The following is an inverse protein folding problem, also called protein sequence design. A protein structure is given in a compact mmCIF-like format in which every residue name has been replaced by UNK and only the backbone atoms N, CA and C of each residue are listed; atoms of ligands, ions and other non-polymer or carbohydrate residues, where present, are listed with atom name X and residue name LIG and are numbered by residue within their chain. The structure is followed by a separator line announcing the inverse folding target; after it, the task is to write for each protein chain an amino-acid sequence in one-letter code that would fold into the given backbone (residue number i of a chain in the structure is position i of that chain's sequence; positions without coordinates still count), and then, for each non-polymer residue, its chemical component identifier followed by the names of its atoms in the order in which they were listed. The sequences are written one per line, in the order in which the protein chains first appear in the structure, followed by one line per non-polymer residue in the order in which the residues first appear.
data_IF_788302410685
#
_entry.id   IF_788302410685
#
_cell.length_a   1.000
_cell.length_b   1.000
_cell.length_c   1.000
_cell.angle_alpha   90.00
_cell.angle_beta   90.00
_cell.angle_gamma   90.00
#
_symmetry.space_group_name_H-M   'P 1'
#
loop_
_entity.id
_entity.type
_entity.pdbx_description
1 polymer ?
#
# COMPACT_ATOMS: atom_id res chain seq x y z
N UNK A 1 -26.36 -37.51 -15.13
CA UNK A 1 -24.78 -37.18 -16.49
C UNK A 1 -24.49 -36.04 -16.44
N UNK A 2 -23.80 -35.07 -15.60
CA UNK A 2 -23.15 -33.78 -16.45
C UNK A 2 -22.35 -33.89 -17.79
N UNK A 3 -23.03 -33.33 -18.13
CA UNK A 3 -22.46 -33.24 -19.72
C UNK A 3 -21.01 -32.33 -19.88
N UNK A 4 -20.13 -33.05 -20.52
CA UNK A 4 -19.06 -32.83 -20.46
C UNK A 4 -18.86 -30.94 -21.04
N UNK A 5 -19.76 -30.19 -21.91
CA UNK A 5 -20.06 -29.13 -22.48
C UNK A 5 -20.70 -28.15 -21.20
N UNK A 6 -21.85 -28.87 -20.18
CA UNK A 6 -22.01 -28.35 -18.89
C UNK A 6 -20.46 -28.71 -17.74
N UNK A 7 -20.13 -29.09 -17.91
CA UNK A 7 -18.65 -29.27 -17.04
C UNK A 7 -17.94 -28.06 -17.38
N UNK A 8 -17.51 -27.53 -19.06
CA UNK A 8 -16.75 -26.83 -19.39
C UNK A 8 -17.43 -25.02 -19.43
N UNK A 9 -18.84 -25.01 -19.74
CA UNK A 9 -19.45 -24.01 -19.32
C UNK A 9 -19.81 -23.39 -17.30
N UNK A 10 -19.93 -24.58 -16.50
CA UNK A 10 -19.29 -24.40 -15.35
C UNK A 10 -18.21 -23.76 -15.24
N UNK A 11 -17.10 -24.28 -15.56
CA UNK A 11 -15.68 -24.05 -15.85
C UNK A 11 -15.55 -22.42 -15.75
N UNK A 12 -15.72 -22.28 -17.32
CA UNK A 12 -15.51 -20.88 -17.58
C UNK A 12 -16.55 -20.06 -16.54
N UNK A 13 -17.35 -20.05 -16.22
CA UNK A 13 -18.46 -19.00 -15.17
C UNK A 13 -17.84 -18.88 -14.60
N UNK A 14 -16.89 -20.21 -13.68
CA UNK A 14 -16.09 -20.06 -12.65
C UNK A 14 -14.79 -19.17 -12.26
N UNK A 15 -14.02 -19.60 -13.88
CA UNK A 15 -12.99 -18.22 -14.11
C UNK A 15 -13.17 -16.64 -14.51
N UNK A 16 -14.39 -16.21 -14.82
CA UNK A 16 -15.03 -14.69 -14.87
C UNK A 16 -15.20 -14.25 -13.69
N UNK A 17 -14.69 -14.69 -12.25
CA UNK A 17 -15.04 -13.73 -11.14
C UNK A 17 -13.74 -12.93 -11.31
N UNK A 18 -13.04 -12.80 -11.72
CA UNK A 18 -11.78 -11.79 -11.60
C UNK A 18 -12.73 -10.06 -11.56
N UNK A 19 -12.59 -9.65 -10.41
CA UNK A 19 -13.23 -8.25 -10.34
C UNK A 19 -12.14 -7.48 -10.30
N UNK A 20 -12.46 -6.48 -11.55
CA UNK A 20 -11.43 -5.18 -11.22
C UNK A 20 -11.08 -4.38 -10.16
N UNK A 21 -10.51 -4.23 -8.86
CA UNK A 21 -10.03 -3.32 -8.41
C UNK A 21 -10.31 -1.87 -8.93
N UNK A 22 -11.10 -1.24 -8.64
CA UNK A 22 -11.15 0.63 -8.66
C UNK A 22 -10.40 1.49 -7.45
N UNK A 23 -9.39 1.81 -8.00
CA UNK A 23 -8.88 2.52 -7.13
C UNK A 23 -9.97 3.36 -6.24
N UNK A 24 -10.19 3.48 -4.68
CA UNK A 24 -10.78 4.20 -4.08
C UNK A 24 -10.41 5.11 -3.48
N UNK A 25 -11.21 6.72 -3.69
CA UNK A 25 -10.91 7.75 -3.23
C UNK A 25 -11.26 8.03 -1.38
N UNK A 26 -10.32 7.96 -1.06
CA UNK A 26 -10.60 8.58 1.01
C UNK A 26 -10.18 10.37 0.64
N UNK A 27 -11.59 10.49 0.67
CA UNK A 27 -11.45 12.04 1.25
C UNK A 27 -11.28 11.99 2.80
N UNK A 28 -10.37 13.30 3.03
CA UNK A 28 -9.64 12.67 3.80
C UNK A 28 -10.66 14.08 5.36
N UNK A 29 -11.13 13.48 6.43
CA UNK A 29 -12.01 13.62 7.36
C UNK A 29 -13.92 13.94 6.85
N UNK A 30 -14.12 13.41 6.10
CA UNK A 30 -15.34 13.21 4.46
C UNK A 30 -15.58 14.32 5.09
N UNK A 31 -17.09 14.59 5.69
CA UNK A 31 -17.57 16.17 5.32
C UNK A 31 -17.24 16.91 6.50
N UNK A 32 -16.74 17.14 6.82
CA UNK A 32 -15.31 17.81 7.69
C UNK A 32 -14.00 18.29 7.21
N UNK A 33 -13.69 17.40 6.11
CA UNK A 33 -12.53 18.01 5.44
C UNK A 33 -11.32 18.02 6.23
N UNK A 34 -10.12 18.20 5.78
CA UNK A 34 -8.99 18.67 5.98
C UNK A 34 -8.59 20.40 6.43
N UNK A 35 -9.26 20.25 8.06
CA UNK A 35 -8.82 21.28 8.82
C UNK A 35 -8.80 21.09 10.31
N UNK A 36 -9.17 21.98 11.26
CA UNK A 36 -8.65 22.18 13.01
C UNK A 36 -9.66 21.52 13.23
N UNK A 37 -9.51 20.54 14.46
CA UNK A 37 -11.17 20.07 15.25
C UNK A 37 -11.78 18.70 14.25
N UNK A 38 -11.90 18.27 13.20
CA UNK A 38 -11.80 17.33 12.67
C UNK A 38 -11.21 16.23 13.29
N UNK A 39 -11.86 15.14 13.96
CA UNK A 39 -11.33 13.88 14.22
C UNK A 39 -11.24 12.92 13.38
N UNK A 40 -9.87 13.28 13.05
CA UNK A 40 -9.27 12.08 12.27
C UNK A 40 -8.50 11.16 12.33
N UNK A 41 -8.64 10.61 13.61
CA UNK A 41 -8.37 9.44 14.29
C UNK A 41 -9.48 8.90 13.79
N UNK A 42 -10.77 9.08 14.54
CA UNK A 42 -12.12 8.28 14.34
C UNK A 42 -12.51 8.32 13.01
N UNK A 43 -11.93 9.21 11.98
CA UNK A 43 -12.63 9.35 10.64
C UNK A 43 -11.59 7.75 10.19
N UNK A 44 -10.20 7.93 9.96
CA UNK A 44 -9.37 7.13 9.69
C UNK A 44 -9.56 5.29 10.64
N UNK A 45 -9.91 5.28 11.33
CA UNK A 45 -10.35 4.25 12.38
C UNK A 45 -11.04 3.81 11.34
N UNK A 46 -11.97 4.02 10.95
CA UNK A 46 -13.30 3.67 9.75
C UNK A 46 -13.08 2.97 8.42
N UNK A 47 -11.38 3.26 8.30
CA UNK A 47 -11.24 3.43 6.51
C UNK A 47 -10.27 2.17 6.81
N UNK A 48 -10.37 1.46 5.99
CA UNK A 48 -9.51 0.83 5.14
C UNK A 48 -8.11 1.14 3.89
N UNK A 49 -7.35 1.53 4.02
CA UNK A 49 -6.45 2.12 3.00
C UNK A 49 -5.42 0.95 2.55
N UNK A 50 -5.47 0.76 0.89
CA UNK A 50 -4.71 0.31 0.48
C UNK A 50 -3.84 -0.01 -0.68
N UNK A 51 -2.95 -0.29 -1.54
CA UNK A 51 -2.15 -0.79 -2.14
C UNK A 51 -2.89 -0.28 -3.36
N UNK A 52 -3.34 1.13 -4.07
CA UNK A 52 -4.04 1.32 -5.32
C UNK A 52 -4.73 2.20 -4.98
N UNK A 53 -5.25 2.69 -3.94
CA UNK A 53 -6.16 3.95 -3.79
C UNK A 53 -5.25 5.16 -3.62
N UNK A 54 -6.31 6.28 -2.98
CA UNK A 54 -6.13 7.57 -3.22
C UNK A 54 -6.28 8.06 -1.66
N UNK A 55 -5.17 9.31 -1.11
CA UNK A 55 -5.79 9.90 -0.44
C UNK A 55 -6.10 11.44 -0.84
N UNK A 56 -7.31 12.10 -0.51
CA UNK A 56 -7.69 13.16 -1.28
C UNK A 56 -8.34 14.47 -0.26
N UNK A 57 -7.19 15.93 -0.21
CA UNK A 57 -6.87 16.06 0.93
C UNK A 57 -7.54 17.43 -0.56
N UNK A 58 -8.99 18.20 0.47
CA UNK A 58 -9.16 19.55 0.14
C UNK A 58 -9.47 20.69 1.14
N UNK A 59 -8.97 21.60 1.05
CA UNK A 59 -8.68 22.53 2.13
C UNK A 59 -8.44 24.11 1.15
N UNK A 60 -9.14 24.90 1.88
CA UNK A 60 -8.66 26.34 1.56
C UNK A 60 -6.98 26.85 1.88
N UNK A 61 -6.14 26.61 0.91
CA UNK A 61 -4.56 26.50 0.35
C UNK A 61 -4.51 27.69 1.05
N UNK A 62 -5.08 29.37 1.31
CA UNK A 62 -4.39 30.66 2.18
C UNK A 62 -4.55 30.03 3.89
N UNK A 63 -5.62 29.01 4.32
CA UNK A 63 -5.09 28.85 5.68
C UNK A 63 -4.47 27.28 5.77
N UNK A 64 -4.51 26.21 4.79
CA UNK A 64 -4.01 25.26 5.19
C UNK A 64 -2.78 24.46 4.17
N UNK A 65 -1.76 23.46 4.13
CA UNK A 65 -1.35 22.77 3.32
C UNK A 65 -1.77 21.35 3.91
N UNK A 66 -0.80 20.50 3.35
CA UNK A 66 -0.62 19.17 3.44
C UNK A 66 1.02 18.67 3.34
N UNK A 67 1.64 17.93 4.46
CA UNK A 67 2.86 17.89 4.61
C UNK A 67 3.24 16.33 4.31
N UNK A 68 3.59 15.84 3.81
CA UNK A 68 3.86 14.57 4.18
C UNK A 68 5.59 14.37 5.02
N UNK A 69 5.75 13.99 6.18
CA UNK A 69 7.11 13.86 7.27
C UNK A 69 6.82 12.32 7.05
N UNK A 70 8.18 12.28 8.42
CA UNK A 70 8.59 11.03 9.33
C UNK A 70 7.54 11.08 10.35
N UNK A 71 7.63 10.04 11.14
CA UNK A 71 6.94 9.19 12.25
C UNK A 71 7.76 10.36 13.45
N UNK A 72 8.99 10.82 13.33
CA UNK A 72 9.31 11.57 14.39
C UNK A 72 8.91 13.39 14.39
N UNK A 73 8.39 13.65 13.05
CA UNK A 73 8.25 14.71 12.65
C UNK A 73 6.82 15.14 13.19
N UNK A 74 6.16 13.87 12.27
CA UNK A 74 4.40 14.18 12.81
C UNK A 74 4.21 13.67 14.44
N UNK A 75 5.01 13.27 15.46
CA UNK A 75 4.62 12.87 16.47
C UNK A 75 5.00 14.37 17.20
N UNK A 76 6.39 15.03 16.98
CA UNK A 76 6.92 16.71 17.49
C UNK A 76 5.88 17.40 16.76
N UNK A 77 5.03 17.57 15.47
CA UNK A 77 3.94 17.92 14.80
C UNK A 77 5.12 19.48 14.44
N UNK A 78 6.77 18.43 13.47
CA UNK A 78 7.56 19.79 13.20
C UNK A 78 7.59 19.06 11.44
N UNK A 79 7.87 19.90 10.65
CA UNK A 79 8.22 19.49 9.00
C UNK A 79 9.50 20.45 8.75
N UNK A 80 10.50 19.69 9.67
CA UNK A 80 12.13 20.65 9.39
C UNK A 80 12.70 19.64 8.12
N UNK A 81 12.36 18.60 7.96
CA UNK A 81 12.81 17.79 6.65
C UNK A 81 11.67 17.43 5.90
N UNK A 82 10.59 18.31 5.50
CA UNK A 82 9.59 17.36 4.81
C UNK A 82 9.92 16.32 3.57
N UNK A 83 8.82 15.26 3.40
CA UNK A 83 9.11 14.38 2.49
C UNK A 83 8.64 15.26 1.11
N UNK A 84 7.64 15.61 1.19
CA UNK A 84 6.60 16.58 0.24
C UNK A 84 5.44 17.56 0.96
N UNK A 85 5.58 18.45 0.23
CA UNK A 85 4.30 19.10 0.33
C UNK A 85 3.80 19.68 -0.44
N UNK A 86 2.34 19.94 -0.25
CA UNK A 86 1.10 20.42 -1.12
C UNK A 86 0.31 21.35 -0.60
N UNK A 87 0.21 22.21 -1.38
CA UNK A 87 -0.22 23.87 -0.86
C UNK A 87 -1.37 24.44 -1.94
N UNK A 88 -1.53 23.23 -2.84
CA UNK A 88 -2.91 23.43 -3.97
C UNK A 88 -4.35 23.96 -3.69
N UNK A 89 -4.69 23.50 -2.35
CA UNK A 89 -6.00 23.24 -1.76
C UNK A 89 -7.01 22.28 -2.47
N UNK A 90 -6.06 21.25 -3.42
CA UNK A 90 -6.91 19.84 -3.66
C UNK A 90 -6.09 19.15 -3.86
N UNK A 91 -5.06 18.12 -2.98
CA UNK A 91 -4.00 17.54 -3.05
C UNK A 91 -4.44 16.03 -3.13
N UNK A 92 -4.12 15.14 -4.13
CA UNK A 92 -4.25 13.77 -4.49
C UNK A 92 -2.93 13.25 -3.97
N UNK A 93 -2.74 12.65 -3.32
CA UNK A 93 -1.69 11.49 -3.09
C UNK A 93 -1.76 9.84 -2.89
N UNK A 94 -1.44 9.18 -4.31
CA UNK A 94 -1.69 8.16 -4.19
C UNK A 94 -0.83 6.96 -3.67
N UNK A 95 -1.39 5.82 -3.19
CA UNK A 95 -0.79 5.05 -1.95
C UNK A 95 -0.50 4.03 -2.92
N UNK A 96 1.23 4.01 -3.16
CA UNK A 96 1.73 2.92 -4.11
C UNK A 96 2.42 2.01 -3.53
N UNK A 97 2.45 1.88 -1.71
CA UNK A 97 3.40 1.06 -1.64
C UNK A 97 3.21 0.35 -0.21
N UNK A 98 3.24 -0.63 0.41
CA UNK A 98 2.20 -0.71 1.94
C UNK A 98 3.34 -0.02 2.94
N UNK A 99 2.87 -0.03 3.95
CA UNK A 99 3.23 0.75 4.72
C UNK A 99 2.91 2.14 5.62
N UNK A 100 3.28 2.40 6.76
CA UNK A 100 2.57 3.61 7.43
C UNK A 100 3.23 5.20 6.79
N UNK A 101 2.40 5.17 6.58
CA UNK A 101 2.87 7.41 6.22
C UNK A 101 1.16 8.48 6.78
N UNK A 102 2.25 9.58 7.10
CA UNK A 102 2.52 10.09 8.31
C UNK A 102 2.38 11.66 7.38
N UNK A 103 0.70 12.53 7.73
CA UNK A 103 0.74 13.71 6.88
C UNK A 103 0.23 15.05 8.13
N UNK A 104 0.60 15.64 8.12
CA UNK A 104 0.24 16.98 9.31
C UNK A 104 0.05 18.20 8.22
N UNK A 105 -0.54 19.19 8.70
CA UNK A 105 -0.66 20.62 8.43
C UNK A 105 0.58 21.36 9.17
N UNK A 106 1.62 22.34 7.91
CA UNK A 106 2.68 22.39 8.67
C UNK A 106 2.33 24.13 9.07
N UNK A 107 0.97 24.55 9.08
CA UNK A 107 0.46 26.35 9.57
C UNK A 107 0.93 25.95 10.79
N UNK A 108 1.45 27.46 11.50
CA UNK A 108 1.31 27.63 13.03
C UNK A 108 0.27 27.08 13.87
N UNK A 109 0.65 25.62 14.83
CA UNK A 109 -0.69 25.54 15.53
C UNK A 109 -1.74 24.65 15.17
N UNK A 110 -1.82 23.94 13.59
CA UNK A 110 -2.37 23.18 13.47
C UNK A 110 -2.37 21.97 13.40
N UNK A 111 -1.38 21.22 13.45
CA UNK A 111 -0.67 20.08 13.80
C UNK A 111 -0.97 19.41 15.03
N UNK A 112 -0.59 20.47 15.88
CA UNK A 112 -0.50 20.29 17.56
C UNK A 112 -1.96 20.42 17.72
N UNK A 113 -2.73 20.82 17.32
CA UNK A 113 -4.72 20.94 17.49
C UNK A 113 -5.23 19.82 16.73
N UNK A 114 -4.47 18.86 16.10
CA UNK A 114 -5.09 17.56 15.89
C UNK A 114 -5.04 17.35 14.53
N UNK A 115 -4.29 18.01 13.64
CA UNK A 115 -4.63 18.55 12.06
C UNK A 115 -3.09 17.66 11.42
N UNK A 116 -3.28 16.72 11.74
CA UNK A 116 -2.40 15.49 11.38
C UNK A 116 -3.50 13.98 11.06
N UNK A 117 -2.36 13.09 10.33
CA UNK A 117 -3.26 11.77 9.87
C UNK A 117 -1.79 11.04 9.90
N UNK A 118 -2.11 9.68 10.09
CA UNK A 118 -1.85 8.56 10.25
C UNK A 118 -2.25 7.28 9.26
N UNK A 119 -1.97 6.97 8.32
CA UNK A 119 -2.31 6.29 7.73
C UNK A 119 -1.72 4.89 7.19
N UNK A 120 -1.97 3.65 7.56
CA UNK A 120 -1.97 2.40 6.82
C UNK A 120 -2.14 1.44 5.71
N UNK A 121 -1.28 1.58 5.01
CA UNK A 121 -1.24 1.24 3.87
C UNK A 121 -1.41 -0.52 3.94
N UNK A 122 -2.24 -1.58 3.48
CA UNK A 122 -2.28 -2.79 3.27
C UNK A 122 -1.60 -3.23 1.67
N UNK A 123 -0.90 -4.27 1.71
CA UNK A 123 -0.47 -4.84 0.25
C UNK A 123 -1.94 -5.13 -0.42
N UNK A 124 -2.34 -5.30 -1.43
CA UNK A 124 -2.98 -5.84 -2.70
C UNK A 124 -2.25 -6.97 -3.33
N UNK A 125 -3.36 -7.94 -3.84
CA UNK A 125 -2.25 -9.22 -4.57
C UNK A 125 -1.48 -8.69 -5.63
N UNK A 126 -1.89 -7.10 -6.33
CA UNK A 126 -0.66 -6.95 -7.23
C UNK A 126 0.44 -5.85 -6.46
N UNK A 127 0.47 -5.34 -5.15
CA UNK A 127 1.53 -5.79 -4.88
C UNK A 127 2.26 -6.15 -3.61
N UNK A 128 1.86 -7.38 -3.34
CA UNK A 128 2.85 -8.75 -2.43
C UNK A 128 4.02 -8.23 -3.82
N UNK A 129 5.24 -8.21 -2.90
CA UNK A 129 6.80 -8.94 -3.42
C UNK A 129 6.55 -9.99 -3.65
N UNK A 130 6.95 -9.94 -4.50
CA UNK A 130 6.98 -11.83 -5.90
C UNK A 130 7.47 -12.81 -4.87
N UNK A 131 7.21 -13.64 -3.73
CA UNK A 131 7.64 -14.32 -3.50
C UNK A 131 8.77 -15.40 -4.21
N UNK A 132 9.39 -15.47 -3.60
CA UNK A 132 11.02 -16.13 -4.27
C UNK A 132 10.45 -17.87 -4.50
N UNK A 133 10.51 -17.56 -5.71
CA UNK A 133 10.44 -18.87 -7.07
C UNK A 133 11.10 -20.02 -5.94
N UNK A 134 10.53 -21.18 -5.45
CA UNK A 134 11.61 -21.96 -5.27
C UNK A 134 11.81 -22.53 -6.42
N UNK A 135 13.42 -22.79 -6.59
CA UNK A 135 14.27 -22.68 -7.75
C UNK A 135 14.59 -24.22 -7.50
N UNK A 136 13.50 -25.41 -8.15
CA UNK A 136 13.34 -26.29 -7.94
C UNK A 136 14.03 -27.49 -9.03
N UNK A 137 15.18 -26.44 -9.71
CA UNK A 137 16.04 -26.50 -10.69
C UNK A 137 17.03 -27.05 -10.08
N UNK A 138 17.62 -26.52 -9.23
CA UNK A 138 19.32 -27.24 -8.52
C UNK A 138 18.92 -28.64 -7.60
N UNK A 139 17.69 -29.81 -8.00
CA UNK A 139 17.73 -31.00 -7.57
C UNK A 139 17.99 -32.17 -8.30
N UNK A 140 17.87 -31.61 -10.08
CA UNK A 140 18.39 -32.71 -10.78
C UNK A 140 19.59 -32.56 -11.41
N UNK A 141 20.36 -31.66 -11.27
CA UNK A 141 22.13 -31.48 -11.27
C UNK A 141 22.72 -32.56 -10.43
N UNK A 142 22.14 -32.50 -9.69
CA UNK A 142 23.54 -33.05 -7.70
C UNK A 142 23.18 -34.34 -7.91
N UNK A 143 22.20 -35.41 -8.83
CA UNK A 143 21.92 -36.69 -9.34
C UNK A 143 23.41 -37.08 -10.39
N UNK A 144 23.49 -36.26 -11.39
CA UNK A 144 24.56 -36.28 -12.47
C UNK A 144 25.99 -36.20 -11.97
N UNK A 145 26.38 -36.22 -10.38
CA UNK A 145 27.94 -36.26 -10.24
C UNK A 145 28.22 -37.30 -9.53
N UNK A 146 27.15 -38.19 -9.65
CA UNK A 146 28.11 -39.24 -8.72
C UNK A 146 28.30 -41.23 -9.34
N UNK A 147 28.64 -40.70 -10.42
CA UNK A 147 29.62 -41.57 -11.42
C UNK A 147 30.72 -41.02 -11.50
N UNK A 148 31.92 -41.81 -11.56
CA UNK A 148 33.24 -42.29 -12.24
C UNK A 148 34.03 -41.04 -10.74
N UNK A 149 34.23 -41.87 -9.05
CA UNK A 149 35.52 -42.51 -8.84
C UNK A 149 35.13 -43.70 -8.33
N UNK A 150 35.80 -44.48 -9.46
CA UNK A 150 36.10 -46.24 -8.43
C UNK A 150 37.20 -46.17 -9.85
N UNK A 151 38.19 -46.39 -9.43
CA UNK A 151 38.96 -47.40 -9.93
C UNK A 151 40.57 -47.20 -9.49
N UNK A 152 41.03 -47.73 -8.75
CA UNK A 152 42.02 -48.45 -7.63
C UNK A 152 43.62 -48.65 -8.74
N UNK A 153 44.50 -47.76 -8.10
CA UNK A 153 45.51 -48.83 -7.68
C UNK A 153 47.20 -48.29 -8.46
N UNK A 154 47.92 -48.66 -7.73
CA UNK A 154 49.61 -48.74 -8.01
C UNK A 154 50.32 -47.13 -8.18
N UNK A 155 51.21 -46.83 -7.58
CA UNK A 155 52.57 -47.66 -7.22
C UNK A 155 53.24 -46.95 -5.94
#
# INVERSE_FOLDING_TARGET
MASREMLIILLVFASTLIGLAVPTDHTIGGPSGWTVGTNLGTWAAGQTFAVGDNLVFAYPSAFHDVVEVTKPEFDSCQAVKPLITFANGNSIVPLTTPGKRYFICGMPGHCTQGMKLEVNVIPTANSAPTAPVPNSVNSIYKRAFTFFCSTNTTS
#
